data_IF_857330511141
#
_entry.id   IF_857330511141
#
_cell.length_a   1.000
_cell.length_b   1.000
_cell.length_c   1.000
_cell.angle_alpha   90.00
_cell.angle_beta   90.00
_cell.angle_gamma   90.00
#
_symmetry.space_group_name_H-M   'P 1'
#
loop_
_entity.id
_entity.type
_entity.pdbx_description
1 polymer ?
#
# COMPACT_ATOMS: atom_id res chain seq x y z
N UNK A 1 -13.09 24.62 11.51
CA UNK A 1 -12.07 24.27 10.75
C UNK A 1 -12.47 23.23 9.90
N UNK A 2 -12.57 23.41 8.41
CA UNK A 2 -13.13 22.23 7.80
C UNK A 2 -11.94 21.04 7.78
N UNK A 3 -12.35 19.87 7.87
CA UNK A 3 -11.44 18.76 7.85
C UNK A 3 -11.63 18.40 6.07
N UNK A 4 -10.26 18.28 5.76
CA UNK A 4 -10.35 18.25 4.37
C UNK A 4 -11.56 17.02 3.98
N UNK A 5 -11.75 16.93 2.70
CA UNK A 5 -12.92 16.14 2.30
C UNK A 5 -12.45 14.61 1.95
N UNK A 6 -11.78 14.22 2.94
CA UNK A 6 -10.81 12.67 2.47
C UNK A 6 -11.83 11.58 3.27
N UNK A 7 -12.65 11.03 2.30
CA UNK A 7 -12.84 9.33 2.45
C UNK A 7 -12.68 8.83 3.76
N UNK A 8 -13.25 8.54 5.16
CA UNK A 8 -13.09 7.83 6.09
C UNK A 8 -13.03 6.20 5.44
N UNK A 9 -11.98 5.23 5.77
CA UNK A 9 -11.64 4.17 5.84
C UNK A 9 -13.01 3.57 6.07
N UNK A 10 -13.63 2.75 4.87
CA UNK A 10 -14.49 2.00 4.73
C UNK A 10 -14.33 0.50 6.30
N UNK A 11 -15.35 0.28 6.38
CA UNK A 11 -15.52 -1.07 7.37
C UNK A 11 -14.51 -2.57 6.75
N UNK A 12 -13.04 -2.81 7.40
CA UNK A 12 -12.28 -4.00 6.97
C UNK A 12 -13.76 -4.99 6.79
N UNK A 13 -13.98 -5.35 5.42
CA UNK A 13 -14.93 -6.49 5.22
C UNK A 13 -14.60 -8.12 5.24
N UNK A 14 -13.19 -8.00 5.25
CA UNK A 14 -12.85 -9.27 4.82
C UNK A 14 -11.81 -9.46 5.10
N UNK A 15 -10.68 -10.61 5.19
CA UNK A 15 -9.43 -10.72 6.43
C UNK A 15 -8.58 -10.81 5.19
N UNK A 16 -8.25 -10.50 4.51
CA UNK A 16 -7.16 -9.50 3.53
C UNK A 16 -6.76 -8.55 3.68
N UNK A 17 -8.08 -7.41 4.13
CA UNK A 17 -7.80 -5.91 4.63
C UNK A 17 -7.29 -5.60 6.09
N UNK A 18 -7.19 -6.83 6.66
CA UNK A 18 -6.66 -6.33 8.49
C UNK A 18 -5.48 -5.90 8.60
N UNK A 19 -4.78 -6.85 7.93
CA UNK A 19 -3.09 -5.43 7.82
C UNK A 19 -3.16 -4.53 6.94
N UNK A 20 -4.30 -4.27 5.87
CA UNK A 20 -4.61 -3.49 4.75
C UNK A 20 -4.50 -1.67 5.81
N UNK A 21 -3.69 -0.68 4.76
CA UNK A 21 -3.58 0.50 5.80
C UNK A 21 -4.42 1.44 4.37
N UNK A 22 -5.76 2.15 4.80
CA UNK A 22 -6.06 3.07 3.86
C UNK A 22 -5.68 3.91 3.22
N UNK A 23 -5.39 4.35 2.18
CA UNK A 23 -5.41 5.79 1.47
C UNK A 23 -6.72 6.26 0.84
N UNK A 24 -6.70 7.38 1.65
CA UNK A 24 -7.96 8.25 1.02
C UNK A 24 -7.48 8.94 -0.44
N UNK A 25 -8.11 9.54 -1.23
CA UNK A 25 -8.46 10.49 -2.05
C UNK A 25 -9.82 11.26 -2.39
N UNK A 26 -9.87 12.17 -2.55
CA UNK A 26 -11.17 13.28 -2.88
C UNK A 26 -12.04 12.07 -3.47
N UNK A 27 -12.91 11.52 -2.47
CA UNK A 27 -14.08 10.92 -3.55
C UNK A 27 -14.17 9.33 -3.81
N UNK A 28 -12.78 9.14 -4.11
CA UNK A 28 -12.55 7.68 -4.05
C UNK A 28 -11.31 7.42 -2.83
N UNK A 29 -11.17 5.80 -2.70
CA UNK A 29 -9.93 5.13 -2.10
C UNK A 29 -9.52 4.25 -2.09
N UNK A 30 -8.38 3.92 -1.50
CA UNK A 30 -8.36 2.21 -1.61
C UNK A 30 -7.23 1.49 -0.63
N UNK A 31 -7.31 0.35 -0.59
CA UNK A 31 -6.48 -0.15 0.62
C UNK A 31 -4.98 -1.11 -0.24
N UNK A 32 -4.03 -0.77 0.96
CA UNK A 32 -3.30 -1.44 0.72
C UNK A 32 -2.05 -2.15 1.09
N UNK A 33 -1.81 -3.59 1.50
CA UNK A 33 -0.62 -4.38 2.12
C UNK A 33 0.53 -3.83 1.72
N UNK A 34 1.85 -4.09 2.11
CA UNK A 34 3.14 -4.03 1.85
C UNK A 34 3.27 -4.95 3.22
N UNK A 35 4.31 -6.06 2.45
CA UNK A 35 4.63 -6.93 3.11
C UNK A 35 6.60 -7.11 2.48
N UNK A 36 7.18 -7.65 3.50
CA UNK A 36 8.37 -8.18 2.87
C UNK A 36 8.75 -9.12 2.19
N UNK A 37 8.96 -9.24 0.93
CA UNK A 37 9.05 -10.12 0.04
C UNK A 37 10.42 -11.20 0.03
N UNK A 38 11.13 -11.10 0.40
CA UNK A 38 12.54 -11.73 0.87
C UNK A 38 13.42 -10.52 1.81
N UNK A 39 14.01 -11.90 2.80
CA UNK A 39 14.38 -10.94 4.05
C UNK A 39 16.07 -10.40 3.88
N UNK A 40 16.50 -10.28 2.71
CA UNK A 40 17.57 -9.84 2.66
C UNK A 40 17.99 -8.69 1.61
N UNK A 41 16.42 -8.68 0.45
CA UNK A 41 16.59 -7.28 -0.13
C UNK A 41 15.27 -6.34 -0.10
N UNK A 42 15.46 -5.35 -0.25
CA UNK A 42 14.35 -3.98 -0.11
C UNK A 42 13.72 -4.32 -1.22
N UNK A 43 12.98 -5.39 -1.04
CA UNK A 43 11.62 -6.10 -1.80
C UNK A 43 10.66 -6.16 -1.19
N UNK A 44 9.49 -5.19 -1.55
CA UNK A 44 8.26 -5.77 -0.51
C UNK A 44 7.11 -5.44 -1.58
N UNK A 45 6.36 -6.79 -1.65
CA UNK A 45 5.07 -7.54 -2.09
C UNK A 45 4.22 -6.28 -1.46
N UNK A 46 3.83 -5.48 -2.85
CA UNK A 46 2.64 -4.46 -2.53
C UNK A 46 1.12 -4.75 -3.43
N UNK A 47 0.05 -4.93 -2.71
CA UNK A 47 -1.46 -5.46 -2.79
C UNK A 47 -1.90 -4.01 -2.80
N UNK A 48 -2.50 -3.67 -4.16
CA UNK A 48 -3.81 -2.90 -3.74
C UNK A 48 -5.06 -3.26 -3.90
N UNK A 49 -6.12 -2.74 -2.97
CA UNK A 49 -7.68 -3.87 -2.85
C UNK A 49 -8.43 -2.17 -3.23
N UNK A 50 -9.79 -2.63 -3.55
CA UNK A 50 -10.84 -1.58 -3.86
C UNK A 50 -11.18 -1.00 -2.28
N UNK A 51 -12.32 0.37 -2.36
CA UNK A 51 -12.56 0.35 -1.45
C UNK A 51 -13.51 -0.46 -0.78
N UNK A 52 -13.96 -1.72 -1.63
CA UNK A 52 -14.84 -2.87 -1.09
C UNK A 52 -14.14 -3.99 -0.95
N UNK A 53 -12.68 -4.06 -1.10
CA UNK A 53 -11.70 -5.00 -0.47
C UNK A 53 -11.19 -5.70 -1.87
N UNK A 54 -11.59 -5.36 -2.94
CA UNK A 54 -11.58 -6.71 -4.25
C UNK A 54 -10.20 -6.55 -4.49
N UNK A 55 -9.72 -7.22 -5.07
CA UNK A 55 -8.35 -7.02 -5.65
C UNK A 55 -8.17 -5.87 -6.84
N UNK A 56 -7.40 -5.09 -6.84
CA UNK A 56 -6.84 -4.58 -7.86
C UNK A 56 -5.59 -4.34 -8.67
N UNK A 57 -4.20 -4.96 -7.94
CA UNK A 57 -2.85 -5.08 -8.64
C UNK A 57 -1.80 -5.59 -7.11
N UNK A 58 -1.06 -5.92 -8.12
CA UNK A 58 0.05 -6.53 -7.12
C UNK A 58 1.03 -6.48 -7.75
N UNK A 59 2.21 -6.70 -7.07
CA UNK A 59 3.70 -6.04 -7.39
C UNK A 59 4.30 -6.35 -6.17
N UNK A 60 6.20 -6.97 -6.98
CA UNK A 60 7.26 -6.91 -5.99
C UNK A 60 8.12 -5.14 -6.05
N UNK A 61 8.03 -4.39 -5.47
CA UNK A 61 8.45 -2.88 -5.70
C UNK A 61 9.52 -3.34 -4.65
N UNK A 62 10.47 -2.60 -5.08
CA UNK A 62 12.18 -2.19 -4.53
C UNK A 62 11.63 -0.76 -3.90
N UNK A 63 12.34 -0.76 -2.52
CA UNK A 63 12.34 0.52 -2.11
C UNK A 63 13.48 1.62 -2.03
N UNK A 64 13.57 2.60 -2.04
CA UNK A 64 14.74 3.08 -2.69
C UNK A 64 15.03 3.38 -1.04
N UNK A 65 15.00 3.25 0.01
CA UNK A 65 15.21 3.49 1.35
C UNK A 65 14.55 2.37 2.07
N UNK A 66 15.64 1.65 3.02
CA UNK A 66 15.19 0.81 3.90
C UNK A 66 13.80 1.33 4.80
N UNK A 67 12.81 0.48 4.52
CA UNK A 67 11.40 0.56 5.34
C UNK A 67 11.00 -1.02 6.09
N UNK A 68 10.43 -0.35 7.00
CA UNK A 68 9.92 -1.82 8.02
C UNK A 68 8.52 -1.66 7.81
N UNK A 69 7.89 -2.85 7.19
CA UNK A 69 6.32 -2.50 7.13
C UNK A 69 5.75 -3.24 8.05
N UNK A 70 6.35 -3.75 9.34
CA UNK A 70 5.76 -4.15 10.81
C UNK A 70 5.92 -2.78 11.94
N UNK A 71 6.67 -1.68 11.65
CA UNK A 71 6.74 0.30 12.19
C UNK A 71 5.31 0.36 11.35
N UNK A 72 4.93 1.55 12.21
CA UNK A 72 4.00 2.39 11.69
C UNK A 72 4.36 3.62 10.68
N UNK A 73 3.99 2.89 9.29
CA UNK A 73 3.97 4.02 8.20
C UNK A 73 2.58 4.98 7.36
N UNK A 74 2.87 5.73 6.89
CA UNK A 74 1.80 6.62 6.33
C UNK A 74 1.34 6.14 4.44
N UNK A 75 0.67 5.58 4.23
CA UNK A 75 0.87 5.82 2.55
C UNK A 75 0.58 7.18 1.86
N UNK A 76 1.15 7.68 1.02
CA UNK A 76 1.01 9.38 0.50
C UNK A 76 1.01 9.71 -0.66
N UNK A 77 0.97 8.37 -1.34
CA UNK A 77 0.66 8.68 -2.62
C UNK A 77 1.42 7.45 -3.89
N UNK A 78 0.33 6.92 -4.74
CA UNK A 78 0.22 5.78 -5.39
C UNK A 78 0.26 6.35 -7.13
N UNK A 79 1.00 5.71 -8.06
CA UNK A 79 0.88 6.08 -9.31
C UNK A 79 0.53 5.21 -10.19
N UNK A 80 -0.76 4.60 -10.53
CA UNK A 80 -0.97 3.58 -12.03
C UNK A 80 -0.12 2.44 -11.06
N UNK A 81 -0.42 1.70 -10.14
CA UNK A 81 0.25 0.76 -9.70
C UNK A 81 2.17 0.38 -10.06
N UNK A 82 2.62 1.31 -10.30
CA UNK A 82 4.36 1.37 -10.51
C UNK A 82 4.98 1.99 -9.42
N UNK A 83 4.11 2.52 -8.86
CA UNK A 83 5.22 3.85 -8.07
C UNK A 83 4.40 3.89 -6.45
N UNK A 84 4.51 3.54 -4.94
CA UNK A 84 3.57 4.07 -4.50
C UNK A 84 4.91 4.67 -3.56
N UNK A 85 4.57 5.65 -2.77
CA UNK A 85 5.17 6.05 -1.14
C UNK A 85 4.78 6.35 -0.05
N UNK A 86 5.90 5.68 0.92
CA UNK A 86 5.32 5.78 2.30
C UNK A 86 6.27 7.02 2.86
N UNK A 87 5.56 7.20 4.04
CA UNK A 87 6.09 7.67 5.01
C UNK A 87 6.47 7.55 6.51
N UNK A 88 7.42 6.69 6.70
CA UNK A 88 8.27 6.34 7.78
C UNK A 88 8.75 7.23 8.63
N UNK A 89 9.22 7.44 9.81
CA UNK A 89 9.66 8.15 10.48
C UNK A 89 10.55 9.49 10.47
N UNK A 90 8.94 10.07 9.67
CA UNK A 90 9.34 11.25 8.93
C UNK A 90 9.94 11.46 7.60
N UNK A 91 10.30 10.64 7.36
CA UNK A 91 11.07 10.17 5.87
C UNK A 91 10.33 9.86 4.01
N UNK A 92 10.69 10.05 3.23
CA UNK A 92 9.60 9.78 2.28
C UNK A 92 10.11 8.68 1.95
N UNK A 93 9.97 7.03 1.80
CA UNK A 93 10.57 6.24 0.82
C UNK A 93 9.34 5.99 -0.42
N UNK A 94 9.97 5.27 -1.43
CA UNK A 94 9.64 5.38 -2.86
C UNK A 94 9.76 3.83 -3.26
N UNK A 95 8.64 3.13 -3.35
CA UNK A 95 8.65 1.79 -3.46
C UNK A 95 8.55 1.95 -5.15
N UNK A 96 9.03 1.43 -6.08
CA UNK A 96 8.92 1.50 -7.30
C UNK A 96 8.90 -0.10 -7.67
N UNK A 97 7.59 -0.74 -8.58
CA UNK A 97 7.72 -1.77 -9.46
C UNK A 97 8.66 -2.69 -9.95
N UNK A 98 8.95 -3.57 -10.06
CA UNK A 98 10.09 -4.41 -10.33
C UNK A 98 9.31 -5.87 -11.02
N UNK A 99 8.41 -6.24 -10.51
CA UNK A 99 7.55 -7.02 -11.41
C UNK A 99 6.22 -7.08 -10.62
N UNK A 100 5.54 -7.68 -11.73
CA UNK A 100 4.01 -7.08 -11.93
C UNK A 100 3.32 -8.62 -11.52
N UNK A 101 2.75 -9.29 -10.39
CA UNK A 101 2.11 -10.23 -10.15
C UNK A 101 1.01 -10.40 -10.23
N UNK A 102 0.27 -11.85 -10.43
CA UNK A 102 -0.83 -11.71 -10.52
C UNK A 102 -1.82 -11.72 -9.17
N UNK A 103 -3.31 -12.01 -8.79
CA UNK A 103 -4.24 -12.16 -7.78
C UNK A 103 -3.67 -13.68 -7.37
N UNK A 104 -3.40 -14.66 -7.57
CA UNK A 104 -2.43 -15.87 -7.04
C UNK A 104 -1.72 -16.05 -6.30
N UNK A 105 -0.45 -15.03 -6.63
CA UNK A 105 0.81 -14.30 -5.63
C UNK A 105 0.19 -13.49 -4.27
N UNK A 106 -0.79 -12.85 -4.87
CA UNK A 106 -1.10 -11.63 -3.82
C UNK A 106 -1.86 -12.46 -2.01
N UNK A 107 -2.25 -13.85 -2.16
CA UNK A 107 -2.37 -14.57 -1.09
C UNK A 107 -1.58 -14.60 -0.15
#
# INVERSE_FOLDING_TARGET
MKLPDILPAPAKSNAQLKTAKWLSGEGAGSWFTIRRDMETMNLFRVTRYSDTGNFECCGIFEADRPLDPASEYLLTYPSHCQKVTVKQKDELITLRIKEKLSEADAR
#
